data_IF_761001810332
#
_entry.id   IF_761001810332
#
_cell.length_a   1.000
_cell.length_b   1.000
_cell.length_c   1.000
_cell.angle_alpha   90.00
_cell.angle_beta   90.00
_cell.angle_gamma   90.00
#
_symmetry.space_group_name_H-M   'P 1'
#
loop_
_entity.id
_entity.type
_entity.pdbx_description
1 polymer ?
#
# COMPACT_ATOMS: atom_id res chain seq x y z
N UNK A 1 -1.29 -1.32 16.50
CA UNK A 1 -0.75 -0.47 15.64
C UNK A 1 0.00 -0.41 14.66
N UNK A 2 -1.10 -0.47 13.43
CA UNK A 2 -0.60 -0.51 12.03
C UNK A 2 -1.44 1.14 11.65
N UNK A 3 -1.04 1.39 10.17
CA UNK A 3 -1.57 2.26 9.51
C UNK A 3 -2.54 1.44 8.80
N UNK A 4 -3.51 2.47 9.03
CA UNK A 4 -4.93 1.93 8.43
C UNK A 4 -4.76 2.89 6.81
N UNK A 5 -4.78 1.51 5.69
CA UNK A 5 -5.17 2.17 4.43
C UNK A 5 -6.72 1.85 3.88
N UNK A 6 -6.84 2.17 2.42
CA UNK A 6 -7.41 1.44 2.02
C UNK A 6 -7.04 0.29 1.15
N UNK A 7 -7.86 -0.33 0.09
CA UNK A 7 -7.55 -1.70 -0.34
C UNK A 7 -6.35 -1.30 -1.47
N UNK A 8 -5.89 0.25 -1.75
CA UNK A 8 -4.94 0.62 -2.95
C UNK A 8 -4.04 0.71 -1.90
N UNK A 9 -3.73 0.21 -0.62
CA UNK A 9 -3.04 0.81 0.38
C UNK A 9 -2.47 2.23 0.68
N UNK A 10 -3.67 3.12 -0.24
CA UNK A 10 -3.79 4.72 0.40
C UNK A 10 -4.01 4.96 1.93
N UNK A 11 -3.36 5.61 2.17
CA UNK A 11 -3.55 6.17 3.70
C UNK A 11 -4.09 7.31 3.38
N UNK A 12 -4.60 7.51 4.83
CA UNK A 12 -5.70 8.90 5.23
C UNK A 12 -4.54 10.58 4.60
N UNK A 13 -3.72 9.89 4.09
CA UNK A 13 -2.87 11.47 3.42
C UNK A 13 -2.79 11.25 1.67
N UNK A 14 -3.06 12.34 0.86
CA UNK A 14 -3.26 11.58 -0.33
C UNK A 14 -1.39 11.55 -1.03
N UNK A 15 -1.79 10.61 -2.05
CA UNK A 15 -0.20 9.93 -2.39
C UNK A 15 0.82 9.44 -1.46
N UNK A 16 0.28 9.19 -0.01
CA UNK A 16 0.53 8.39 0.67
C UNK A 16 0.72 6.78 0.56
N UNK A 17 1.25 6.09 0.38
CA UNK A 17 0.73 4.62 0.75
C UNK A 17 1.66 3.84 1.20
N UNK A 18 0.97 3.03 1.96
CA UNK A 18 1.79 1.84 2.98
C UNK A 18 0.90 0.07 2.86
N UNK A 19 1.83 -0.64 3.16
CA UNK A 19 1.50 -1.70 3.14
C UNK A 19 2.71 -3.20 3.66
N UNK A 20 2.16 -4.16 3.91
CA UNK A 20 2.77 -5.31 4.35
C UNK A 20 2.98 -4.58 5.46
N UNK A 21 3.58 -5.36 6.87
CA UNK A 21 3.58 -5.62 8.10
C UNK A 21 3.10 -4.13 8.34
N UNK A 22 3.18 -3.09 8.57
CA UNK A 22 3.17 -1.69 8.91
C UNK A 22 1.57 -1.27 8.71
N UNK A 23 0.87 -2.57 8.02
CA UNK A 23 -0.37 -2.27 7.98
C UNK A 23 -1.45 -3.51 8.59
N UNK A 24 -0.75 -4.85 7.67
CA UNK A 24 -1.52 -6.22 8.09
C UNK A 24 -0.87 -6.70 9.66
N UNK A 25 0.04 -5.94 9.85
CA UNK A 25 0.76 -6.79 11.44
C UNK A 25 1.58 -7.52 10.74
N UNK A 26 2.39 -8.58 11.46
CA UNK A 26 3.08 -9.68 11.10
C UNK A 26 2.92 -10.82 10.15
N UNK A 27 3.44 -10.30 9.28
CA UNK A 27 2.64 -11.23 7.20
C UNK A 27 3.91 -12.03 6.85
N UNK A 28 3.21 -12.96 6.10
CA UNK A 28 4.87 -13.45 5.45
C UNK A 28 5.21 -12.63 4.36
N UNK A 29 6.40 -12.87 3.93
CA UNK A 29 7.16 -12.62 2.72
C UNK A 29 6.12 -12.40 1.44
N UNK A 30 5.53 -13.65 0.58
CA UNK A 30 4.80 -13.21 0.14
C UNK A 30 3.70 -12.09 -0.31
N UNK A 31 3.07 -12.14 0.71
CA UNK A 31 2.12 -10.85 1.61
C UNK A 31 2.35 -9.64 1.22
N UNK A 32 3.26 -9.86 1.45
CA UNK A 32 4.61 -8.36 1.99
C UNK A 32 4.71 -7.56 0.05
N UNK A 33 5.22 -9.02 -0.83
CA UNK A 33 5.17 -9.03 -1.91
C UNK A 33 4.05 -8.21 -2.57
N UNK A 34 2.85 -9.22 -2.41
CA UNK A 34 1.31 -8.46 -2.99
C UNK A 34 0.75 -7.33 -2.75
N UNK A 35 1.49 -6.76 -1.46
CA UNK A 35 1.39 -5.37 -1.18
C UNK A 35 2.19 -4.28 -1.87
N UNK A 36 3.19 -4.76 -2.15
CA UNK A 36 3.84 -3.81 -2.44
C UNK A 36 3.98 -3.87 -4.26
N UNK A 37 3.39 -4.59 -4.89
CA UNK A 37 2.61 -4.60 -6.43
C UNK A 37 1.63 -3.99 -6.38
N UNK A 38 0.42 -4.33 -5.56
CA UNK A 38 -0.60 -3.24 -6.05
C UNK A 38 0.17 -1.52 -5.62
N UNK A 39 0.79 -1.17 -4.15
CA UNK A 39 1.13 -0.17 -4.11
C UNK A 39 1.62 1.09 -5.18
N UNK A 40 2.82 -0.33 -5.88
CA UNK A 40 3.44 0.76 -6.74
C UNK A 40 2.29 0.78 -8.28
N UNK A 41 1.32 -0.10 -8.33
CA UNK A 41 0.35 0.07 -9.75
C UNK A 41 -0.11 1.21 -9.24
N UNK A 42 -0.88 1.10 -7.66
CA UNK A 42 -1.91 2.69 -7.58
C UNK A 42 -0.87 4.08 -7.49
N UNK A 43 0.22 3.84 -7.08
CA UNK A 43 1.32 4.81 -7.73
C UNK A 43 1.39 5.74 -9.10
N UNK A 44 1.69 4.22 -9.91
CA UNK A 44 1.62 5.03 -11.30
C UNK A 44 0.21 5.06 -12.16
N UNK A 45 -0.71 4.97 -11.62
CA UNK A 45 -2.27 4.89 -12.23
C UNK A 45 -2.49 6.71 -11.02
N UNK A 46 -1.78 7.01 -10.20
CA UNK A 46 -2.01 8.37 -9.69
C UNK A 46 -0.66 9.03 -10.46
N UNK A 47 0.35 8.74 -11.02
CA UNK A 47 0.74 9.44 -11.59
C UNK A 47 0.27 9.78 -13.16
N UNK A 48 0.19 8.92 -13.94
CA UNK A 48 -0.60 9.20 -15.06
C UNK A 48 -1.90 10.03 -15.38
N UNK A 49 -2.33 9.83 -14.07
CA UNK A 49 -3.68 10.52 -14.25
C UNK A 49 -3.18 11.77 -13.86
N UNK A 50 -2.61 12.65 -13.93
CA UNK A 50 -2.28 13.78 -13.51
C UNK A 50 -1.63 14.44 -14.61
#
# INVERSE_FOLDING_TARGET
>A
GGIVVNEDGLTSKTAVYAGGDAVTGAATVILAMGAGKTAAKAIDEYIKGK
#
